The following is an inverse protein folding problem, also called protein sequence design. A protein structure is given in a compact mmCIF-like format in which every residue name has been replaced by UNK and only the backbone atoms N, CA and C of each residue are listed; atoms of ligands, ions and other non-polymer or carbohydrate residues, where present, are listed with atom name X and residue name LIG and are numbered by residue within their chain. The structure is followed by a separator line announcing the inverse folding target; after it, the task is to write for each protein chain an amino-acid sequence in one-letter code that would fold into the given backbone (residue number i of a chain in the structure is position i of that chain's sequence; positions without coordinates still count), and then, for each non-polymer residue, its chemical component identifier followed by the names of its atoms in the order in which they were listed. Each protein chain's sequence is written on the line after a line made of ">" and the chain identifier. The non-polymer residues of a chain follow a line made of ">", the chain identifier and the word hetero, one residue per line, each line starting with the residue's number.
data_IF_513817283857
#
_entry.id   IF_513817283857
#
_cell.length_a   1.000
_cell.length_b   1.000
_cell.length_c   1.000
_cell.angle_alpha   90.00
_cell.angle_beta   90.00
_cell.angle_gamma   90.00
#
_symmetry.space_group_name_H-M   'P 1'
#
loop_
_entity.id
_entity.type
_entity.pdbx_description
1 polymer ?
#
# COMPACT_ATOMS: atom_id res chain seq x y z
N UNK A 1 12.53 24.49 18.62
CA UNK A 1 11.83 25.05 17.96
C UNK A 1 11.70 24.98 15.96
N UNK A 2 12.28 25.98 15.52
CA UNK A 2 12.26 25.86 14.24
C UNK A 2 12.17 24.48 13.37
N UNK A 3 12.65 23.77 13.80
CA UNK A 3 12.77 22.31 13.23
C UNK A 3 11.45 21.50 13.88
N UNK A 4 11.14 21.27 14.40
CA UNK A 4 9.86 21.05 14.69
C UNK A 4 8.79 21.71 14.06
N UNK A 5 8.67 22.55 13.73
CA UNK A 5 8.02 23.23 13.01
C UNK A 5 8.51 23.54 10.74
N UNK A 6 9.28 23.05 10.58
CA UNK A 6 9.45 22.55 9.07
C UNK A 6 8.97 21.19 8.92
N UNK A 7 9.75 20.34 10.22
CA UNK A 7 9.39 18.88 10.04
C UNK A 7 7.04 18.76 9.71
N UNK A 8 7.04 19.09 10.65
CA UNK A 8 5.33 19.34 10.73
C UNK A 8 4.50 20.08 9.80
N UNK A 9 5.49 21.23 9.11
CA UNK A 9 4.74 21.85 7.40
C UNK A 9 5.05 21.07 7.05
N UNK A 10 6.18 20.56 6.48
CA UNK A 10 6.79 19.19 5.54
C UNK A 10 5.93 18.47 5.96
N UNK A 11 5.57 17.56 6.45
CA UNK A 11 4.75 16.46 6.70
C UNK A 11 3.08 17.31 6.15
N UNK A 12 2.85 18.33 6.76
CA UNK A 12 1.23 18.88 5.93
C UNK A 12 1.57 19.06 4.44
N UNK A 13 2.59 19.73 4.06
CA UNK A 13 2.67 19.80 2.76
C UNK A 13 2.68 18.63 1.91
N UNK A 14 3.24 17.48 2.40
CA UNK A 14 3.24 16.08 1.56
C UNK A 14 0.96 15.43 1.83
N UNK A 15 0.96 15.89 2.91
CA UNK A 15 -0.60 15.31 2.66
C UNK A 15 -1.33 16.15 2.01
N UNK A 16 -1.17 17.49 2.01
CA UNK A 16 -1.99 18.16 1.03
C UNK A 16 -1.88 17.85 -1.24
N UNK A 17 -0.35 18.02 -0.92
CA UNK A 17 0.18 18.10 -2.10
C UNK A 17 0.25 16.78 -2.78
N UNK A 18 0.81 15.76 -2.19
CA UNK A 18 1.07 14.49 -2.27
C UNK A 18 -0.14 13.47 -3.37
N UNK A 19 -1.17 13.84 -3.22
CA UNK A 19 -2.88 13.13 -3.76
C UNK A 19 -2.46 13.86 -5.47
N UNK A 20 -2.50 15.07 -5.30
CA UNK A 20 -2.84 16.10 -6.25
C UNK A 20 -1.42 15.35 -7.49
N UNK A 21 -0.35 15.99 -6.78
CA UNK A 21 0.68 15.29 -7.82
C UNK A 21 0.59 13.95 -8.27
N UNK A 22 0.85 13.10 -7.43
CA UNK A 22 0.74 11.82 -7.83
C UNK A 22 -0.50 11.15 -9.03
N UNK A 23 -1.51 12.10 -8.41
CA UNK A 23 -2.53 11.54 -9.58
C UNK A 23 -1.75 12.00 -10.96
N UNK A 24 -2.15 12.93 -11.13
CA UNK A 24 -1.36 13.95 -12.23
C UNK A 24 -0.33 13.05 -12.29
N UNK A 25 1.07 12.22 -11.92
CA UNK A 25 1.52 11.37 -12.74
C UNK A 25 1.07 10.86 -12.76
N UNK A 26 0.32 9.91 -12.63
CA UNK A 26 -0.21 8.36 -12.76
C UNK A 26 -0.95 8.81 -14.36
N UNK A 27 -1.83 9.79 -14.57
CA UNK A 27 -2.37 10.53 -15.93
C UNK A 27 -1.37 11.04 -16.71
N UNK A 28 0.17 11.29 -16.92
CA UNK A 28 1.05 11.72 -17.28
C UNK A 28 1.62 10.22 -17.72
N UNK A 29 1.24 8.86 -17.90
CA UNK A 29 1.45 7.30 -18.23
C UNK A 29 2.90 7.71 -17.30
N UNK A 30 3.14 7.97 -16.71
CA UNK A 30 4.12 7.21 -15.53
C UNK A 30 3.73 6.14 -14.99
N UNK A 31 4.75 5.13 -14.99
CA UNK A 31 4.85 3.31 -14.40
C UNK A 31 4.16 3.44 -13.41
N UNK A 32 2.99 2.70 -13.05
CA UNK A 32 2.52 2.45 -11.82
C UNK A 32 3.18 2.23 -10.51
N UNK A 33 4.31 1.65 -10.98
CA UNK A 33 4.91 1.12 -10.10
C UNK A 33 5.69 2.28 -9.21
N UNK A 34 6.28 3.17 -10.12
CA UNK A 34 6.88 4.50 -9.38
C UNK A 34 6.07 5.28 -8.93
N UNK A 35 4.52 4.98 -9.34
CA UNK A 35 3.43 6.17 -8.69
C UNK A 35 3.29 5.09 -6.88
N UNK A 36 2.94 4.22 -6.67
CA UNK A 36 2.86 3.35 -5.94
C UNK A 36 3.91 3.54 -4.81
N UNK A 37 5.14 3.64 -5.36
CA UNK A 37 6.48 3.72 -4.57
C UNK A 37 6.37 5.33 -3.43
N UNK A 38 6.01 6.19 -4.70
CA UNK A 38 6.13 7.57 -4.48
C UNK A 38 4.95 7.59 -3.15
N UNK A 39 3.54 6.88 -3.25
CA UNK A 39 2.30 7.04 -2.47
C UNK A 39 3.00 6.57 -0.98
N UNK A 40 3.84 5.05 -0.86
CA UNK A 40 4.28 4.33 0.22
C UNK A 40 5.49 5.49 0.37
N UNK A 41 6.46 6.46 0.09
CA UNK A 41 7.32 7.09 0.51
C UNK A 41 7.01 8.35 1.01
N UNK A 42 5.46 8.97 0.26
CA UNK A 42 4.84 9.84 1.01
C UNK A 42 4.25 9.67 2.31
N UNK A 43 3.82 8.60 2.47
CA UNK A 43 3.11 8.01 3.92
C UNK A 43 4.38 7.91 4.62
N UNK A 44 5.15 6.82 4.56
CA UNK A 44 6.41 6.85 5.51
C UNK A 44 7.16 8.82 5.81
N UNK A 45 7.41 9.11 4.69
CA UNK A 45 8.00 10.84 5.48
C UNK A 45 7.02 11.42 5.93
N UNK A 46 5.47 11.11 6.08
CA UNK A 46 4.57 12.03 6.97
C UNK A 46 4.95 11.16 8.45
N UNK A 47 4.80 9.53 8.65
CA UNK A 47 5.39 9.35 9.35
C UNK A 47 5.65 9.82 10.63
N UNK A 48 7.45 9.83 9.89
CA UNK A 48 8.47 10.05 9.81
C UNK A 48 8.89 11.38 10.79
N UNK A 49 8.02 12.10 9.96
CA UNK A 49 8.07 13.35 10.15
C UNK A 49 7.54 14.01 11.31
N UNK A 50 6.47 13.29 11.24
CA UNK A 50 6.00 13.38 13.01
C UNK A 50 6.32 12.46 14.32
N UNK A 51 6.84 11.55 13.98
CA UNK A 51 7.49 10.62 14.75
C UNK A 51 8.65 11.34 15.41
N UNK A 52 9.49 12.31 14.39
CA UNK A 52 10.91 13.12 15.05
C UNK A 52 10.46 14.48 15.31
N UNK A 53 8.93 14.98 14.69
CA UNK A 53 9.20 16.28 15.52
C UNK A 53 8.69 16.25 16.83
N UNK A 54 8.17 14.70 17.07
CA UNK A 54 7.50 14.77 18.80
C UNK A 54 8.73 14.77 20.05
N UNK A 55 10.01 14.39 19.82
CA UNK A 55 10.83 14.88 20.46
C UNK A 55 11.20 16.42 20.79
N UNK A 56 11.44 16.78 19.23
CA UNK A 56 11.85 18.33 19.07
C UNK A 56 10.86 19.26 19.73
N UNK A 57 9.47 18.62 20.14
CA UNK A 57 9.04 19.70 20.91
C UNK A 57 9.19 18.91 22.49
N UNK A 58 8.97 17.97 22.81
CA UNK A 58 9.25 17.81 24.08
C UNK A 58 10.39 17.60 24.64
N UNK A 59 11.85 18.30 24.52
CA UNK A 59 12.89 18.02 24.75
C UNK A 59 13.49 17.52 26.39
N UNK A 60 12.86 18.52 27.28
CA UNK A 60 12.71 17.86 28.74
C UNK A 60 12.40 16.70 29.46
N UNK A 61 11.05 15.79 28.64
CA UNK A 61 10.87 14.60 28.62
C UNK A 61 11.96 13.62 28.04
N UNK A 62 12.60 13.99 27.32
CA UNK A 62 13.93 13.11 26.66
C UNK A 62 14.99 13.10 26.94
N UNK A 63 15.77 14.12 28.35
CA UNK A 63 16.37 14.64 28.29
C UNK A 63 17.17 13.34 29.25
N UNK A 64 17.04 12.67 30.24
CA UNK A 64 17.04 11.76 30.97
C UNK A 64 17.00 10.70 30.50
N UNK A 65 16.46 9.95 29.67
CA UNK A 65 16.61 8.92 28.60
C UNK A 65 17.68 9.17 27.72
N UNK A 66 17.94 9.93 27.43
CA UNK A 66 18.87 10.65 26.09
C UNK A 66 20.26 10.10 27.13
N UNK A 67 20.73 10.48 28.16
CA UNK A 67 21.76 10.70 29.25
C UNK A 67 21.84 9.52 29.75
N UNK A 68 20.88 8.59 29.70
CA UNK A 68 21.14 6.54 30.80
C UNK A 68 21.44 6.16 28.68
N UNK A 69 21.04 6.30 27.88
CA UNK A 69 22.46 5.93 26.62
C UNK A 69 23.13 6.33 26.04
N UNK A 70 23.80 7.42 27.17
CA UNK A 70 25.17 7.72 27.21
C UNK A 70 25.18 9.20 25.91
N UNK A 71 24.08 9.95 25.56
CA UNK A 71 23.93 10.91 24.73
C UNK A 71 24.21 12.04 26.16
N UNK A 72 24.68 12.99 26.01
CA UNK A 72 24.73 14.13 26.87
C UNK A 72 23.82 15.33 26.21
N UNK A 73 22.94 15.81 26.82
CA UNK A 73 22.00 16.31 25.79
C UNK A 73 22.32 18.09 25.89
N UNK A 74 23.40 18.17 26.13
CA UNK A 74 24.27 19.77 26.75
C UNK A 74 23.77 20.66 25.44
N UNK A 75 23.04 21.07 24.98
CA UNK A 75 22.78 21.41 23.67
C UNK A 75 21.33 22.23 23.52
N UNK A 76 21.52 23.44 23.30
CA UNK A 76 21.27 24.62 22.61
C UNK A 76 19.02 24.55 22.50
N UNK A 77 18.48 23.93 23.22
CA UNK A 77 17.40 23.90 22.74
C UNK A 77 16.04 24.98 23.66
N UNK A 78 15.79 25.40 22.20
CA UNK A 78 14.88 26.48 23.40
C UNK A 78 13.86 26.19 24.22
N UNK A 79 13.92 27.25 25.27
CA UNK A 79 13.02 26.83 26.37
C UNK A 79 11.39 26.79 25.89
N UNK A 80 11.01 25.39 26.07
CA UNK A 80 9.60 25.12 25.65
C UNK A 80 8.71 25.25 27.27
N UNK A 81 7.71 25.93 27.43
CA UNK A 81 6.86 25.70 28.76
C UNK A 81 6.65 24.27 28.61
N UNK A 82 7.06 23.45 29.86
CA UNK A 82 6.84 22.10 30.27
C UNK A 82 5.41 21.85 30.24
N UNK A 83 4.03 22.46 30.74
CA UNK A 83 2.64 22.06 30.29
C UNK A 83 2.93 21.93 28.67
N UNK A 84 3.26 23.19 27.64
CA UNK A 84 3.00 22.93 26.32
C UNK A 84 3.78 21.43 25.68
N UNK A 85 4.56 21.10 26.59
CA UNK A 85 5.67 19.80 25.93
C UNK A 85 4.30 18.82 26.55
N UNK A 86 3.99 18.94 28.00
CA UNK A 86 3.05 17.61 28.13
C UNK A 86 1.54 17.44 27.45
N UNK A 87 1.40 18.92 26.87
CA UNK A 87 0.16 18.52 25.95
C UNK A 87 0.61 18.18 24.19
N UNK A 88 1.64 18.20 23.72
CA UNK A 88 1.87 17.48 22.66
C UNK A 88 2.27 16.14 23.17
N UNK A 89 2.54 15.39 24.15
CA UNK A 89 3.52 14.13 24.47
C UNK A 89 1.97 13.56 24.48
N UNK A 90 0.82 14.17 25.39
CA UNK A 90 -0.65 13.89 25.19
C UNK A 90 -1.28 13.65 24.36
N UNK A 91 -1.19 14.87 23.63
CA UNK A 91 -2.03 14.83 21.69
C UNK A 91 -1.31 13.22 21.15
N UNK A 92 0.23 13.37 20.54
CA UNK A 92 0.99 12.18 20.62
C UNK A 92 0.35 10.89 20.61
N UNK A 93 0.42 10.91 22.00
CA UNK A 93 0.31 9.57 22.63
C UNK A 93 -1.47 9.14 22.03
N UNK A 94 -2.55 9.95 22.43
CA UNK A 94 -3.68 9.83 22.16
C UNK A 94 -3.85 9.12 20.25
N UNK A 95 -3.28 10.52 19.42
CA UNK A 95 -3.40 9.90 18.18
C UNK A 95 -2.82 8.56 17.88
N UNK A 96 -1.01 7.58 18.62
CA UNK A 96 -0.93 6.20 18.33
C UNK A 96 -1.92 5.50 18.88
N UNK A 97 -2.43 6.12 20.11
CA UNK A 97 -3.13 5.03 20.74
C UNK A 97 -4.73 4.90 19.85
N UNK A 98 -5.52 5.77 19.23
CA UNK A 98 -6.43 6.23 18.60
C UNK A 98 -5.93 5.18 17.41
N UNK A 99 -4.93 5.51 16.75
CA UNK A 99 -4.26 4.51 15.47
C UNK A 99 -4.20 3.35 15.49
N UNK A 100 -3.81 2.71 16.79
CA UNK A 100 -3.27 1.06 17.09
C UNK A 100 -4.95 0.66 17.54
N UNK A 101 -6.01 1.51 18.63
CA UNK A 101 -7.12 0.67 18.36
C UNK A 101 -7.80 0.73 17.41
N UNK A 102 -7.99 1.60 16.04
CA UNK A 102 -8.80 1.59 15.58
C UNK A 102 -7.92 0.32 14.57
N UNK A 103 -6.72 0.23 14.54
CA UNK A 103 -5.90 -0.67 12.87
C UNK A 103 -5.75 -2.10 13.73
N UNK A 104 -5.90 -2.30 15.00
CA UNK A 104 -5.53 -3.61 15.77
C UNK A 104 -6.95 -4.36 15.38
N UNK A 105 -7.92 -3.42 15.34
CA UNK A 105 -9.33 -3.97 14.91
C UNK A 105 -9.29 -4.92 13.47
N UNK A 106 -9.24 -3.71 12.80
CA UNK A 106 -9.23 -4.62 11.28
C UNK A 106 -7.78 -5.13 11.17
N UNK A 107 -7.05 -5.03 11.67
CA UNK A 107 -5.69 -6.39 11.36
C UNK A 107 -6.80 -7.39 11.87
N UNK A 108 -7.46 -7.57 13.07
CA UNK A 108 -7.85 -8.85 14.28
C UNK A 108 -8.99 -9.74 13.23
N UNK A 109 -9.75 -7.95 12.60
CA UNK A 109 -10.93 -9.21 11.60
C UNK A 109 -10.17 -9.59 10.71
N UNK A 110 -9.55 -9.06 9.77
CA UNK A 110 -8.51 -9.90 9.02
C UNK A 110 -8.09 -10.79 8.71
N UNK A 111 -6.92 -11.01 10.08
CA UNK A 111 -6.41 -12.27 10.55
C UNK A 111 -7.65 -13.49 10.59
N UNK A 112 -8.67 -13.05 11.32
CA UNK A 112 -10.01 -13.81 11.24
C UNK A 112 -10.35 -14.41 10.34
N UNK A 113 -10.91 -13.54 9.29
CA UNK A 113 -11.21 -14.17 8.20
C UNK A 113 -10.39 -14.97 7.22
N UNK A 114 -9.05 -14.63 7.51
CA UNK A 114 -7.67 -15.34 6.91
C UNK A 114 -7.81 -16.74 7.10
N UNK A 115 -7.78 -16.83 8.84
CA UNK A 115 -7.90 -18.69 9.31
C UNK A 115 -8.88 -19.03 8.62
N UNK A 116 -10.66 -18.43 9.03
CA UNK A 116 -11.57 -19.43 8.73
C UNK A 116 -11.43 -20.22 6.80
N UNK A 117 -10.85 -19.11 6.11
CA UNK A 117 -10.56 -19.37 4.53
C UNK A 117 -9.61 -20.51 4.33
N UNK A 118 -8.50 -20.50 5.62
CA UNK A 118 -7.16 -21.24 5.69
C UNK A 118 -7.58 -22.47 5.94
N UNK A 119 -8.66 -22.50 7.29
CA UNK A 119 -8.82 -23.91 8.06
C UNK A 119 -10.23 -24.44 6.84
N UNK A 120 -10.58 -23.92 6.15
CA UNK A 120 -11.86 -24.46 5.32
C UNK A 120 -10.58 -25.49 3.86
N UNK A 121 -9.89 -24.53 3.71
CA UNK A 121 -8.95 -25.19 2.98
C UNK A 121 -8.08 -26.66 3.04
N UNK A 122 -7.68 -26.59 4.76
CA UNK A 122 -6.75 -27.53 5.13
C UNK A 122 -7.50 -28.74 5.00
N UNK A 123 -9.03 -28.63 5.54
CA UNK A 123 -10.24 -29.57 5.28
C UNK A 123 -10.95 -30.44 4.34
N UNK A 124 -10.27 -29.46 3.12
CA UNK A 124 -11.53 -29.49 1.64
C UNK A 124 -10.85 -29.85 0.83
N UNK A 125 -9.27 -29.70 0.65
CA UNK A 125 -8.36 -29.93 -0.75
C UNK A 125 -7.31 -30.74 -0.55
N UNK A 126 -7.08 -31.62 -1.57
CA UNK A 126 -6.02 -32.64 -2.10
C UNK A 126 -4.60 -31.41 -2.24
N UNK A 127 -4.00 -31.07 -1.36
CA UNK A 127 -2.50 -30.13 -1.70
C UNK A 127 -1.95 -30.95 -2.71
N UNK A 128 -1.60 -30.65 -4.43
CA UNK A 128 -0.91 -30.88 -4.91
C UNK A 128 0.48 -29.91 -4.66
N UNK A 129 1.94 -30.45 -4.20
CA UNK A 129 2.70 -30.09 -3.98
C UNK A 129 3.32 -30.19 -5.56
N UNK A 130 3.05 -28.95 -5.78
CA UNK A 130 4.67 -28.96 -7.25
C UNK A 130 5.84 -28.34 -6.61
N UNK A 131 6.91 -27.99 -6.31
CA UNK A 131 7.68 -27.95 -5.69
C UNK A 131 8.38 -26.94 -6.87
N UNK A 132 8.41 -25.71 -7.53
CA UNK A 132 9.13 -24.92 -8.51
C UNK A 132 9.04 -23.73 -8.21
N UNK A 133 10.65 -23.13 -7.69
CA UNK A 133 10.98 -21.83 -8.35
C UNK A 133 10.32 -20.26 -7.92
N UNK A 134 10.06 -20.53 -7.07
CA UNK A 134 9.44 -19.35 -6.03
C UNK A 134 8.04 -19.02 -7.23
N UNK A 135 7.24 -20.06 -7.34
CA UNK A 135 5.78 -19.70 -8.00
C UNK A 135 4.80 -20.13 -6.74
N UNK A 136 3.64 -19.40 -6.70
CA UNK A 136 2.99 -19.66 -5.13
C UNK A 136 2.25 -21.33 -5.55
N UNK A 137 2.01 -22.14 -4.86
CA UNK A 137 1.76 -23.83 -4.39
C UNK A 137 0.21 -23.70 -4.85
N UNK A 138 -0.26 -24.43 -5.85
CA UNK A 138 -1.52 -24.59 -6.09
C UNK A 138 -2.35 -25.53 -5.47
N UNK A 139 -3.46 -25.17 -4.82
CA UNK A 139 -4.28 -25.49 -3.82
C UNK A 139 -5.79 -25.87 -4.80
N UNK A 140 -6.02 -27.24 -5.18
CA UNK A 140 -7.37 -27.67 -5.89
C UNK A 140 -8.27 -27.53 -5.23
N UNK A 141 -9.15 -26.87 -5.55
CA UNK A 141 -11.08 -27.22 -4.71
C UNK A 141 -12.05 -26.94 -5.39
N UNK A 142 -12.75 -28.48 -5.54
CA UNK A 142 -14.33 -28.34 -6.27
C UNK A 142 -15.33 -27.07 -6.12
N UNK A 143 -15.62 -26.05 -7.02
CA UNK A 143 -16.41 -25.31 -7.05
C UNK A 143 -16.81 -25.15 -8.44
N UNK A 144 -17.87 -25.10 -8.94
CA UNK A 144 -18.47 -24.40 -9.91
C UNK A 144 -18.84 -23.03 -10.41
N UNK A 145 -18.10 -22.35 -9.31
CA UNK A 145 -17.44 -21.32 -9.92
C UNK A 145 -15.85 -20.82 -10.11
N UNK A 146 -15.76 -20.55 -11.01
CA UNK A 146 -14.10 -20.68 -11.74
C UNK A 146 -13.44 -19.65 -10.88
N UNK A 147 -12.57 -19.80 -10.04
CA UNK A 147 -11.73 -19.06 -8.78
C UNK A 147 -10.56 -19.29 -8.92
N UNK A 148 -9.61 -18.34 -9.06
CA UNK A 148 -8.22 -18.37 -8.77
C UNK A 148 -7.82 -17.49 -7.53
N UNK A 149 -7.39 -17.80 -6.54
CA UNK A 149 -7.57 -16.81 -5.28
C UNK A 149 -6.15 -17.09 -4.98
N UNK A 150 -5.19 -15.93 -4.28
CA UNK A 150 -3.62 -16.01 -3.87
C UNK A 150 -4.48 -15.84 -2.50
N UNK A 151 -4.00 -17.06 -1.53
CA UNK A 151 -3.90 -17.07 0.11
C UNK A 151 -2.82 -16.14 0.75
N UNK A 152 -3.25 -15.81 1.70
CA UNK A 152 -2.21 -14.72 2.23
C UNK A 152 -1.09 -16.16 3.22
N UNK A 153 -0.69 -17.01 3.03
CA UNK A 153 -0.43 -18.42 3.80
C UNK A 153 1.69 -17.93 3.62
N UNK A 154 2.24 -18.99 4.34
CA UNK A 154 3.63 -19.17 3.88
C UNK A 154 3.64 -20.80 4.30
N UNK A 155 4.18 -21.39 3.27
CA UNK A 155 4.61 -20.18 1.89
C UNK A 155 3.15 -20.06 1.16
N UNK A 156 2.95 -19.04 0.61
CA UNK A 156 2.04 -18.52 -0.60
C UNK A 156 1.76 -19.72 -1.46
N UNK A 157 0.33 -19.35 -1.16
CA UNK A 157 -0.54 -20.73 -1.92
C UNK A 157 -2.02 -19.92 -3.19
N UNK A 158 -1.94 -20.66 -4.10
CA UNK A 158 -3.38 -20.23 -5.01
C UNK A 158 -4.07 -21.36 -4.85
N UNK A 159 -5.64 -20.99 -4.28
CA UNK A 159 -6.33 -21.73 -4.48
C UNK A 159 -7.02 -21.73 -5.95
N UNK A 160 -7.08 -22.55 -6.75
CA UNK A 160 -7.71 -22.75 -8.02
C UNK A 160 -9.17 -23.80 -8.19
N UNK A 161 -10.14 -23.36 -8.32
CA UNK A 161 -11.05 -24.10 -8.37
C UNK A 161 -11.28 -24.93 -9.52
N UNK A 162 -11.76 -26.88 -9.74
CA UNK A 162 -11.47 -27.33 -10.54
C UNK A 162 -12.30 -26.68 -11.99
N UNK A 163 -12.93 -26.19 -11.64
CA UNK A 163 -14.16 -25.24 -12.80
C UNK A 163 -13.34 -23.72 -13.49
N UNK A 164 -12.18 -24.11 -12.72
CA UNK A 164 -11.15 -22.61 -13.31
C UNK A 164 -10.04 -23.76 -14.09
N UNK A 165 -9.44 -24.30 -13.82
CA UNK A 165 -8.57 -25.21 -14.50
C UNK A 165 -9.08 -26.13 -15.75
N UNK A 166 -10.48 -25.93 -15.95
CA UNK A 166 -11.01 -26.82 -17.03
C UNK A 166 -11.65 -25.79 -18.07
N UNK A 167 -11.29 -24.43 -17.49
CA UNK A 167 -11.90 -23.16 -18.57
C UNK A 167 -10.46 -22.70 -19.22
N UNK A 168 -9.57 -22.88 -18.28
CA UNK A 168 -7.96 -22.18 -18.84
C UNK A 168 -7.16 -22.76 -19.67
N UNK A 169 -6.53 -22.89 -20.79
CA UNK A 169 -5.20 -23.10 -21.30
C UNK A 169 -4.27 -23.66 -20.38
N UNK A 170 -3.17 -23.78 -20.74
CA UNK A 170 -1.87 -24.12 -19.95
C UNK A 170 -1.09 -22.56 -19.90
N UNK A 171 -1.25 -21.75 -20.90
CA UNK A 171 -0.91 -20.88 -21.23
C UNK A 171 -1.50 -19.34 -20.84
N UNK A 172 -3.04 -19.56 -20.96
CA UNK A 172 -3.78 -18.75 -20.01
C UNK A 172 -3.33 -18.81 -18.41
N UNK A 173 -3.39 -20.23 -17.78
CA UNK A 173 -2.75 -20.13 -16.51
C UNK A 173 -1.50 -19.57 -16.40
N UNK A 174 -0.53 -19.88 -16.71
CA UNK A 174 0.73 -19.33 -16.76
C UNK A 174 0.70 -18.07 -16.53
N UNK A 175 -0.14 -17.02 -17.45
CA UNK A 175 -0.34 -15.77 -17.39
C UNK A 175 -0.99 -15.04 -16.16
N UNK A 176 -2.14 -16.12 -16.00
CA UNK A 176 -2.80 -15.20 -14.28
C UNK A 176 -1.55 -15.88 -13.15
N UNK A 177 -1.24 -17.00 -13.51
CA UNK A 177 0.09 -16.84 -12.49
C UNK A 177 1.19 -16.37 -12.37
N UNK A 178 1.62 -15.47 -13.57
CA UNK A 178 2.93 -14.83 -13.30
C UNK A 178 2.52 -13.39 -13.18
N UNK A 179 0.82 -12.88 -13.35
CA UNK A 179 0.62 -11.97 -12.95
C UNK A 179 0.30 -11.83 -11.34
N UNK A 180 -0.12 -13.05 -10.44
CA UNK A 180 -0.12 -13.36 -9.11
C UNK A 180 1.11 -13.51 -8.35
N UNK A 181 2.28 -13.74 -9.11
CA UNK A 181 3.18 -13.84 -8.16
C UNK A 181 3.98 -12.65 -8.56
N UNK A 182 3.93 -11.24 -9.51
CA UNK A 182 3.77 -9.80 -9.23
C UNK A 182 3.56 -9.23 -7.98
N UNK A 183 1.93 -9.91 -7.46
CA UNK A 183 1.29 -9.09 -6.63
C UNK A 183 2.24 -9.80 -4.72
N UNK A 184 2.91 -11.08 -5.00
CA UNK A 184 3.44 -11.57 -4.22
C UNK A 184 5.19 -11.01 -3.99
N UNK A 185 5.48 -10.57 -5.26
CA UNK A 185 6.93 -9.91 -5.08
C UNK A 185 6.78 -8.66 -4.52
N UNK A 186 5.81 -7.77 -4.96
CA UNK A 186 5.99 -6.69 -4.36
C UNK A 186 5.12 -6.15 -2.96
N UNK A 187 4.85 -7.23 -2.63
CA UNK A 187 4.02 -7.71 -0.90
C UNK A 187 2.87 -6.44 -1.29
N UNK A 188 1.96 -6.68 -2.47
CA UNK A 188 0.75 -5.59 -2.58
C UNK A 188 -0.33 -5.67 -1.47
N UNK A 189 -0.65 -6.71 -1.21
CA UNK A 189 -1.29 -7.13 0.04
C UNK A 189 -1.27 -6.47 1.30
N UNK A 190 0.48 -6.47 1.79
CA UNK A 190 0.95 -5.80 3.23
C UNK A 190 0.62 -4.43 2.94
N UNK A 191 1.30 -3.85 1.72
CA UNK A 191 0.54 -2.52 1.62
C UNK A 191 -0.91 -1.79 1.58
N UNK A 192 -1.76 -2.69 0.81
CA UNK A 192 -2.87 -2.37 1.03
C UNK A 192 -3.63 -2.59 2.27
N UNK A 193 -3.15 -3.46 2.70
CA UNK A 193 -3.33 -3.72 4.72
C UNK A 193 -2.66 -2.32 5.23
N UNK A 194 -1.94 -2.35 5.23
CA UNK A 194 -1.39 -0.75 5.83
C UNK A 194 -2.21 0.43 4.83
N UNK A 195 -2.17 0.63 4.17
CA UNK A 195 -3.18 2.00 3.54
C UNK A 195 -4.59 2.15 4.28
N UNK A 196 -5.15 0.72 4.55
CA UNK A 196 -6.47 0.98 4.52
C UNK A 196 -6.68 0.99 5.98
N UNK A 197 -5.49 0.38 6.84
CA UNK A 197 -5.36 0.35 8.35
C UNK A 197 -5.11 1.68 8.38
N UNK A 198 -4.30 2.98 7.67
CA UNK A 198 -4.22 4.20 7.51
C UNK A 198 -5.26 4.46 7.96
N UNK A 199 -6.27 4.53 6.44
CA UNK A 199 -7.35 4.93 6.78
C UNK A 199 -8.66 4.93 7.64
N UNK A 200 -8.82 3.85 8.20
CA UNK A 200 -9.54 3.94 9.14
C UNK A 200 -9.32 4.06 10.11
N UNK A 201 -7.84 4.27 10.87
CA UNK A 201 -7.09 4.98 11.96
C UNK A 201 -7.05 6.63 11.94
N UNK A 202 -7.16 7.12 10.87
CA UNK A 202 -7.43 8.28 10.55
C UNK A 202 -7.88 8.91 9.93
N UNK A 203 -9.73 8.96 9.85
CA UNK A 203 -10.69 9.36 8.64
C UNK A 203 -10.57 10.30 8.15
N UNK A 204 -9.95 11.52 8.95
CA UNK A 204 -9.81 12.85 9.07
C UNK A 204 -8.24 13.33 7.92
N UNK A 205 -7.95 12.29 8.17
CA UNK A 205 -6.65 12.69 6.59
C UNK A 205 -6.93 12.14 5.61
N UNK A 206 -7.58 12.81 4.71
CA UNK A 206 -7.95 12.80 2.89
C UNK A 206 -6.92 11.67 2.43
N UNK A 207 -5.44 12.22 2.57
CA UNK A 207 -4.55 11.48 1.79
C UNK A 207 -4.49 9.82 2.23
N UNK A 208 -4.73 9.41 3.53
CA UNK A 208 -4.70 8.04 3.56
C UNK A 208 -5.91 7.10 2.84
N UNK A 209 -7.39 8.09 2.96
CA UNK A 209 -8.27 7.37 2.12
C UNK A 209 -8.31 7.71 0.63
N UNK A 210 -7.09 8.40 0.10
CA UNK A 210 -7.11 8.55 -1.11
C UNK A 210 -6.07 7.33 -1.52
N UNK A 211 -5.04 7.19 -0.91
CA UNK A 211 -3.89 5.85 -0.36
C UNK A 211 -4.47 4.73 -0.73
N UNK A 212 -5.25 4.43 0.01
CA UNK A 212 -6.15 3.16 0.40
C UNK A 212 -6.53 2.88 -1.14
N UNK A 213 -7.49 4.11 -1.67
CA UNK A 213 -8.39 3.71 -2.73
C UNK A 213 -7.88 3.56 -4.02
N UNK A 214 -6.69 3.75 -4.12
CA UNK A 214 -5.96 4.04 -5.24
C UNK A 214 -4.71 2.84 -5.13
N UNK A 215 -4.59 1.94 -3.94
CA UNK A 215 -3.68 1.22 -3.75
C UNK A 215 -3.86 -0.23 -4.71
N UNK A 216 -5.07 -0.42 -4.43
CA UNK A 216 -5.41 -1.41 -5.09
C UNK A 216 -5.31 -1.55 -6.35
N UNK A 217 -6.12 -0.34 -7.42
CA UNK A 217 -5.73 0.10 -8.91
C UNK A 217 -4.21 -0.33 -9.11
N UNK A 218 -3.61 0.39 -8.63
CA UNK A 218 -1.84 0.89 -9.27
C UNK A 218 -1.43 -0.56 -8.65
N UNK A 219 -1.92 -1.42 -7.69
CA UNK A 219 -1.52 -2.74 -7.46
C UNK A 219 -1.63 -3.88 -8.92
N UNK A 220 -2.72 -3.47 -9.41
CA UNK A 220 -3.26 -4.54 -10.66
C UNK A 220 -2.15 -3.77 -11.86
N UNK A 221 -2.44 -2.35 -12.01
CA UNK A 221 -1.92 -2.22 -12.98
C UNK A 221 -0.02 -2.54 -13.15
N UNK A 222 0.44 -2.48 -12.02
CA UNK A 222 1.58 -2.96 -11.83
C UNK A 222 2.22 -4.58 -12.00
N UNK A 223 1.06 -5.45 -11.85
CA UNK A 223 1.23 -6.48 -11.48
C UNK A 223 0.87 -7.21 -13.07
N UNK A 224 0.18 -6.37 -14.14
CA UNK A 224 0.18 -6.66 -15.56
C UNK A 224 1.27 -6.14 -16.19
N UNK A 225 1.73 -4.89 -15.90
CA UNK A 225 2.77 -4.62 -16.38
C UNK A 225 4.69 -5.57 -16.22
N UNK A 226 3.90 -6.69 -15.21
CA UNK A 226 5.23 -7.70 -14.67
C UNK A 226 4.89 -8.84 -15.91
N UNK A 227 3.38 -8.94 -16.94
CA UNK A 227 3.33 -9.90 -17.80
C UNK A 227 3.67 -9.23 -18.86
N UNK A 228 5.02 -9.71 -19.64
CA UNK A 228 5.85 -8.92 -20.67
C UNK A 228 5.49 -10.31 -22.12
N UNK A 229 5.54 -9.15 -23.03
CA UNK A 229 5.19 -9.99 -24.46
C UNK A 229 3.16 -9.80 -25.04
N UNK A 230 3.45 -9.33 -25.86
CA UNK A 230 1.98 -9.36 -26.81
C UNK A 230 1.25 -10.71 -26.45
N UNK A 231 2.03 -11.85 -26.49
CA UNK A 231 1.20 -13.13 -26.75
C UNK A 231 0.38 -13.71 -24.80
N UNK A 232 1.97 -13.41 -23.92
CA UNK A 232 1.44 -13.74 -22.50
C UNK A 232 0.64 -12.13 -22.11
N UNK A 233 0.45 -11.07 -22.53
CA UNK A 233 -0.67 -10.14 -21.98
C UNK A 233 -1.68 -10.59 -23.05
N UNK A 234 -2.16 -11.06 -23.96
CA UNK A 234 -3.50 -11.49 -24.91
C UNK A 234 -4.16 -12.71 -23.97
N UNK A 235 -3.15 -13.88 -23.34
CA UNK A 235 -3.56 -14.99 -22.72
C UNK A 235 -3.73 -14.46 -21.24
N UNK A 236 -3.24 -13.23 -20.81
CA UNK A 236 -3.89 -12.94 -18.99
C UNK A 236 -5.71 -12.74 -19.58
N UNK A 237 -5.50 -11.70 -20.45
CA UNK A 237 -6.81 -11.00 -20.96
C UNK A 237 -7.64 -12.24 -20.91
N UNK A 238 -7.87 -12.86 -22.16
CA UNK A 238 -8.28 -14.07 -22.37
C UNK A 238 -8.88 -14.83 -20.76
N UNK A 239 -7.88 -15.02 -20.01
CA UNK A 239 -8.17 -15.58 -18.94
C UNK A 239 -9.20 -15.09 -17.69
N UNK A 240 -8.59 -13.62 -17.60
CA UNK A 240 -9.43 -12.89 -17.03
C UNK A 240 -11.24 -12.84 -17.44
N UNK A 241 -11.24 -12.94 -18.87
CA UNK A 241 -12.57 -12.87 -19.54
C UNK A 241 -13.26 -13.55 -18.43
N UNK A 242 -12.72 -15.07 -19.21
CA UNK A 242 -13.08 -16.82 -19.13
C UNK A 242 -13.33 -16.87 -17.06
N UNK A 243 -12.82 -16.03 -16.06
CA UNK A 243 -12.89 -16.16 -15.31
C UNK A 243 -13.49 -14.75 -14.65
N UNK A 244 -14.02 -14.36 -15.60
CA UNK A 244 -15.27 -13.13 -14.63
C UNK A 244 -17.05 -13.34 -15.58
N UNK A 245 -17.20 -14.75 -16.18
CA UNK A 245 -18.35 -15.22 -16.78
C UNK A 245 -19.47 -14.78 -16.31
N UNK A 246 -20.87 -14.75 -16.57
CA UNK A 246 -22.00 -14.44 -15.79
C UNK A 246 -22.15 -15.59 -14.67
N UNK A 247 -23.00 -15.11 -13.63
CA UNK A 247 -23.22 -15.64 -12.09
C UNK A 247 -22.18 -15.47 -10.84
N UNK A 248 -21.66 -14.45 -10.76
CA UNK A 248 -20.45 -14.24 -10.39
C UNK A 248 -20.73 -12.92 -9.13
N UNK A 249 -20.35 -12.72 -8.40
CA UNK A 249 -20.64 -11.96 -7.60
C UNK A 249 -18.78 -11.87 -7.29
N UNK A 250 -18.55 -10.68 -8.14
CA UNK A 250 -17.02 -10.09 -8.18
C UNK A 250 -17.03 -9.79 -9.45
N UNK A 251 -17.04 -8.13 -9.43
CA UNK A 251 -16.73 -7.52 -10.81
C UNK A 251 -14.85 -7.65 -11.00
N UNK A 252 -14.21 -6.80 -11.86
CA UNK A 252 -13.18 -7.10 -12.69
C UNK A 252 -12.02 -6.09 -11.78
N UNK A 253 -11.76 -7.20 -10.78
CA UNK A 253 -10.31 -6.85 -9.83
C UNK A 253 -10.19 -8.04 -9.16
N UNK A 254 -8.80 -8.31 -8.84
CA UNK A 254 -8.28 -9.36 -9.04
C UNK A 254 -8.44 -10.40 -7.87
N UNK A 255 -8.79 -12.12 -8.59
CA UNK A 255 -9.18 -12.86 -7.60
C UNK A 255 -8.74 -13.22 -6.64
N UNK A 256 -6.67 -12.35 -6.54
CA UNK A 256 -6.04 -12.94 -5.62
C UNK A 256 -5.73 -12.52 -4.86
N UNK A 257 -6.75 -11.72 -4.04
CA UNK A 257 -6.66 -11.54 -2.42
C UNK A 257 -8.36 -11.29 -1.94
N UNK A 258 -8.04 -12.06 -0.89
CA UNK A 258 -9.70 -12.34 0.22
C UNK A 258 -9.73 -11.12 0.92
N UNK A 259 -9.46 -10.00 0.39
CA UNK A 259 -10.05 -8.61 0.69
C UNK A 259 -11.03 -8.52 1.75
N UNK A 260 -11.53 -8.13 2.35
CA UNK A 260 -12.65 -7.66 2.91
C UNK A 260 -13.67 -7.80 1.85
N UNK A 261 -14.53 -8.27 1.60
CA UNK A 261 -15.62 -8.76 0.78
C UNK A 261 -16.34 -7.39 0.23
N UNK A 262 -16.68 -6.56 1.47
CA UNK A 262 -17.81 -5.49 1.53
C UNK A 262 -16.70 -4.31 0.99
N UNK A 263 -15.29 -4.17 1.15
CA UNK A 263 -15.02 -3.21 0.34
C UNK A 263 -14.55 -3.16 -1.03
N UNK A 264 -14.72 -4.67 -1.41
CA UNK A 264 -14.55 -4.54 -2.98
C UNK A 264 -16.08 -4.82 -3.70
N UNK A 265 -16.83 -5.26 -2.85
CA UNK A 265 -18.40 -4.10 -3.56
C UNK A 265 -18.31 -2.94 -3.85
N UNK A 266 -17.86 -2.10 -2.19
CA UNK A 266 -18.10 -0.33 -2.78
C UNK A 266 -17.33 0.19 -3.92
N UNK A 267 -15.60 -0.82 -4.08
CA UNK A 267 -14.59 -0.11 -5.33
C UNK A 267 -15.13 -0.24 -6.50
N UNK A 268 -16.21 -1.78 -6.23
CA UNK A 268 -16.67 -2.24 -7.86
C UNK A 268 -17.94 -0.78 -8.39
N UNK A 269 -19.03 -0.56 -7.06
CA UNK A 269 -19.90 0.44 -7.36
C UNK A 269 -19.45 1.67 -7.44
N UNK A 270 -18.07 2.22 -6.82
CA UNK A 270 -17.67 3.37 -7.78
C UNK A 270 -16.68 3.38 -9.04
N UNK A 271 -16.14 2.35 -9.17
CA UNK A 271 -15.81 2.50 -11.03
C UNK A 271 -16.77 2.23 -11.69
N UNK A 272 -17.91 1.29 -11.50
CA UNK A 272 -19.02 1.51 -12.37
C UNK A 272 -19.41 2.58 -12.65
N UNK A 273 -19.49 3.45 -11.92
CA UNK A 273 -19.62 4.90 -12.19
C UNK A 273 -19.02 5.25 -12.78
N UNK A 274 -17.85 5.30 -12.55
CA UNK A 274 -16.36 6.40 -13.19
C UNK A 274 -16.59 5.93 -14.43
N UNK A 275 -17.17 4.98 -14.72
CA UNK A 275 -16.72 3.71 -16.57
C UNK A 275 -17.87 4.98 -17.25
N UNK A 276 -18.97 5.04 -16.37
CA UNK A 276 -20.16 5.64 -17.50
C UNK A 276 -19.97 7.04 -17.87
N UNK A 277 -18.98 7.44 -17.82
CA UNK A 277 -18.64 8.67 -18.63
C UNK A 277 -17.80 8.79 -19.69
N UNK A 278 -17.75 8.31 -20.92
CA UNK A 278 -16.87 8.25 -21.70
C UNK A 278 -16.22 9.81 -22.04
N UNK A 279 -15.02 9.60 -22.93
CA UNK A 279 -14.60 10.90 -23.50
C UNK A 279 -14.17 11.62 -22.92
N UNK A 280 -12.77 12.37 -23.12
CA UNK A 280 -11.72 13.00 -23.67
C UNK A 280 -10.39 12.17 -23.81
N UNK A 281 -9.92 11.89 -25.36
CA UNK A 281 -8.54 11.73 -25.60
C UNK A 281 -7.83 12.71 -25.06
N UNK A 282 -6.77 12.93 -25.29
CA UNK A 282 -5.46 14.01 -25.31
C UNK A 282 -4.66 13.59 -25.40
N UNK A 283 -4.18 13.51 -26.73
CA UNK A 283 -2.70 12.89 -26.97
C UNK A 283 -2.04 14.42 -26.59
N UNK A 284 -1.36 14.33 -25.58
CA UNK A 284 -0.65 15.06 -25.07
C UNK A 284 1.28 14.37 -25.02
N UNK A 285 2.06 15.21 -26.07
CA UNK A 285 3.54 15.32 -26.21
C UNK A 285 4.65 14.90 -25.60
N UNK A 286 5.33 13.58 -25.52
CA UNK A 286 6.24 12.99 -25.08
C UNK A 286 7.61 13.87 -25.05
N UNK A 287 7.56 15.06 -24.86
CA UNK A 287 8.81 15.49 -24.37
C UNK A 287 8.87 15.95 -22.68
N UNK A 288 9.05 14.95 -21.86
CA UNK A 288 9.43 15.40 -20.30
C UNK A 288 9.58 14.79 -19.66
N UNK A 289 9.42 12.95 -20.14
CA UNK A 289 9.44 11.68 -19.36
C UNK A 289 10.23 11.87 -18.50
N UNK A 290 11.93 12.18 -18.53
CA UNK A 290 13.17 12.01 -18.36
C UNK A 290 13.54 13.24 -17.25
N UNK A 291 12.64 14.32 -17.23
CA UNK A 291 12.78 15.40 -16.13
C UNK A 291 11.70 15.01 -15.05
N UNK A 292 10.63 14.75 -15.48
CA UNK A 292 9.51 14.06 -14.71
C UNK A 292 9.68 13.08 -14.30
N UNK A 293 10.46 11.83 -14.68
CA UNK A 293 10.70 10.83 -13.54
C UNK A 293 12.02 10.95 -12.75
N UNK A 294 13.25 12.06 -13.24
CA UNK A 294 13.75 12.39 -12.38
C UNK A 294 13.18 13.43 -11.00
N UNK A 295 11.98 14.08 -11.38
CA UNK A 295 11.37 14.71 -10.51
C UNK A 295 10.59 13.58 -9.63
N UNK A 296 9.71 12.84 -9.75
CA UNK A 296 9.26 12.21 -8.98
C UNK A 296 10.21 10.74 -8.38
N UNK A 297 11.62 10.54 -8.54
CA UNK A 297 12.63 10.20 -7.92
C UNK A 297 13.38 11.36 -6.81
N UNK A 298 12.93 12.04 -6.64
CA UNK A 298 13.60 13.59 -6.04
C UNK A 298 12.28 13.51 -5.12
N UNK A 299 11.09 13.27 -5.37
CA UNK A 299 10.01 13.70 -4.39
C UNK A 299 10.02 12.15 -3.69
N UNK A 300 10.47 10.93 -4.05
CA UNK A 300 10.13 9.73 -3.36
C UNK A 300 11.74 9.74 -2.85
N UNK A 301 13.30 10.60 -2.88
CA UNK A 301 14.05 10.59 -2.48
C UNK A 301 13.96 11.11 -0.52
N UNK A 302 13.50 12.36 -1.14
CA UNK A 302 12.99 13.88 -0.30
C UNK A 302 12.02 13.56 0.93
N UNK A 303 10.75 12.44 0.61
CA UNK A 303 10.10 11.94 1.37
C UNK A 303 10.74 10.75 2.59
N UNK A 304 11.66 10.24 1.73
CA UNK A 304 12.41 9.33 2.90
C UNK A 304 13.62 10.08 3.72
N UNK A 305 14.33 11.08 2.76
CA UNK A 305 15.71 11.35 3.46
C UNK A 305 15.59 12.97 4.46
N UNK A 306 14.36 13.67 3.74
CA UNK A 306 14.14 15.04 4.32
C UNK A 306 14.08 15.13 6.02
N UNK A 307 13.76 14.30 6.70
CA UNK A 307 13.28 13.95 7.85
C UNK A 307 14.58 13.40 8.67
N UNK A 308 15.42 12.86 7.83
CA UNK A 308 16.53 11.97 8.24
C UNK A 308 17.68 12.98 8.35
N UNK A 309 17.60 13.90 7.24
CA UNK A 309 19.11 14.86 7.05
C UNK A 309 18.14 16.23 8.04
N UNK A 310 17.58 16.51 8.23
CA UNK A 310 16.94 17.25 9.24
C UNK A 310 17.32 17.54 10.67
N UNK A 311 17.39 15.68 10.86
CA UNK A 311 17.92 15.10 12.63
C UNK A 311 19.69 15.09 12.06
N UNK A 312 19.95 14.77 11.17
CA UNK A 312 21.63 14.47 10.92
C UNK A 312 22.21 15.06 10.39
N UNK A 313 21.99 16.64 10.31
CA UNK A 313 22.50 17.66 9.58
C UNK A 313 23.70 18.33 10.88
N UNK A 314 24.80 18.98 10.87
CA UNK A 314 26.05 18.76 11.84
C UNK A 314 25.41 19.97 12.76
N UNK A 315 24.18 20.84 12.03
CA UNK A 315 23.56 21.69 12.97
C UNK A 315 22.75 20.66 14.20
N UNK A 316 22.47 19.82 14.46
CA UNK A 316 21.77 18.99 15.34
C UNK A 316 22.75 18.17 15.87
N UNK A 317 24.00 17.93 15.24
CA UNK A 317 25.25 17.18 16.02
C UNK A 317 26.24 17.65 16.84
N UNK A 318 26.12 19.25 16.56
CA UNK A 318 26.82 20.41 17.38
C UNK A 318 25.52 20.95 18.03
N UNK A 319 24.33 20.98 17.79
CA UNK A 319 23.07 20.99 18.44
C UNK A 319 22.63 20.40 19.88
#
# INVERSE_FOLDING_TARGET
>A
MLYGLVLTAFAAAILVTAPRVLRRAERSGFSPRHVQRAWRAAAGGVLASFALAVPVYTPDLWQAPMRAAGFDPRIGMPHVPLPAQITVAILALLLVAFGWHRGAGATRDYRRALRVQLDRLENSAPLLDEEDGGRPRLVIVEDEAPRLVLLPSRPPRVEATTRALDLLRPEELNAVLTHMAGHLRRRDAQWMVCADTLADAYPGVRFFAEWADHAAELSEKAADADVRGSIARANLRRAIVKLSGPGQAGGPFCPCFAWPQQRQEELIVHQTHAAAHPEVAVAGVRVGAPVASAGLRVLTAAALLVPSVIVLSPHFLYI
#
